data_IF_003049628685
#
_entry.id   IF_003049628685
#
_cell.length_a   1.000
_cell.length_b   1.000
_cell.length_c   1.000
_cell.angle_alpha   90.00
_cell.angle_beta   90.00
_cell.angle_gamma   90.00
#
_symmetry.space_group_name_H-M   'P 1'
#
loop_
_entity.id
_entity.type
_entity.pdbx_description
1 polymer ?
#
# COMPACT_ATOMS: atom_id res chain seq x y z
N UNK A 1 -10.64 4.33 35.65
CA UNK A 1 -12.34 3.85 35.96
C UNK A 1 -13.15 3.76 34.63
N UNK A 2 -12.67 5.17 33.43
CA UNK A 2 -12.96 4.67 32.00
C UNK A 2 -12.25 3.47 31.10
N UNK A 3 -11.21 3.33 31.54
CA UNK A 3 -10.78 2.13 30.09
C UNK A 3 -11.18 0.94 30.72
N UNK A 4 -12.03 0.64 31.70
CA UNK A 4 -12.70 -0.80 31.88
C UNK A 4 -14.00 -0.83 31.07
N UNK A 5 -14.91 0.62 30.79
CA UNK A 5 -15.33 0.67 30.64
C UNK A 5 -15.63 0.48 28.53
N UNK A 6 -14.17 1.36 28.33
CA UNK A 6 -13.82 1.19 27.07
C UNK A 6 -13.72 -0.28 26.81
N UNK A 7 -12.96 -0.69 27.47
CA UNK A 7 -12.71 -1.74 26.84
C UNK A 7 -14.05 -3.31 27.00
N UNK A 8 -14.64 -3.41 27.68
CA UNK A 8 -15.99 -3.86 27.85
C UNK A 8 -16.81 -3.15 26.57
N UNK A 9 -17.12 -2.13 26.14
CA UNK A 9 -17.84 -1.77 25.34
C UNK A 9 -17.45 -2.12 23.84
N UNK A 10 -15.93 -1.95 23.47
CA UNK A 10 -15.27 -2.87 21.96
C UNK A 10 -15.20 -3.99 22.34
N UNK A 11 -14.79 -5.04 23.30
CA UNK A 11 -15.57 -6.49 23.37
C UNK A 11 -17.08 -7.12 23.03
N UNK A 12 -17.68 -5.99 23.83
CA UNK A 12 -19.10 -6.29 23.44
C UNK A 12 -19.28 -6.05 21.70
N UNK A 13 -18.88 -5.28 21.24
CA UNK A 13 -19.44 -4.44 19.92
C UNK A 13 -18.35 -5.71 19.13
N UNK A 14 -17.21 -5.87 19.39
CA UNK A 14 -16.33 -7.21 18.55
C UNK A 14 -16.82 -8.45 18.64
N UNK A 15 -17.55 -8.65 19.67
CA UNK A 15 -18.75 -10.07 19.77
C UNK A 15 -19.81 -10.02 19.38
N UNK A 16 -20.53 -8.74 18.72
CA UNK A 16 -21.62 -8.86 18.02
C UNK A 16 -21.19 -8.07 17.05
N UNK A 17 -20.39 -8.16 16.56
CA UNK A 17 -19.25 -8.18 15.16
C UNK A 17 -19.46 -9.07 14.30
N UNK A 18 -18.80 -9.60 15.32
CA UNK A 18 -18.04 -11.72 14.71
C UNK A 18 -19.18 -12.68 14.47
N UNK A 19 -20.44 -11.77 14.33
CA UNK A 19 -21.54 -12.78 13.66
C UNK A 19 -21.38 -12.79 12.27
N UNK A 20 -20.65 -13.82 11.82
CA UNK A 20 -19.99 -14.27 10.69
C UNK A 20 -20.84 -13.46 9.63
N UNK A 21 -22.03 -13.36 9.27
CA UNK A 21 -22.66 -12.71 8.59
C UNK A 21 -22.53 -10.71 8.32
N UNK A 22 -21.55 -10.21 9.29
CA UNK A 22 -21.93 -8.61 9.42
C UNK A 22 -20.40 -8.45 9.27
N UNK A 23 -19.30 -9.44 9.09
CA UNK A 23 -17.77 -9.15 8.88
C UNK A 23 -17.69 -9.17 7.14
N UNK A 24 -18.27 -9.96 6.61
CA UNK A 24 -19.01 -9.99 5.00
C UNK A 24 -18.93 -8.70 4.69
N UNK A 25 -20.43 -7.94 5.49
CA UNK A 25 -21.05 -6.75 5.62
C UNK A 25 -20.15 -5.94 5.37
N UNK A 26 -19.14 -5.34 6.50
CA UNK A 26 -17.95 -4.24 6.84
C UNK A 26 -17.48 -4.76 5.58
N UNK A 27 -15.92 -5.89 5.21
CA UNK A 27 -15.59 -6.10 4.27
C UNK A 27 -15.91 -5.66 2.79
N UNK A 28 -17.12 -5.43 2.18
CA UNK A 28 -17.71 -5.25 1.20
C UNK A 28 -17.86 -3.89 1.01
N UNK A 29 -18.91 -3.24 2.37
CA UNK A 29 -19.33 -2.20 2.46
C UNK A 29 -18.24 -0.84 2.62
N UNK A 30 -17.07 -1.25 4.12
CA UNK A 30 -16.27 -0.05 4.19
C UNK A 30 -14.90 -0.78 3.80
N UNK A 31 -14.53 -2.11 3.83
CA UNK A 31 -13.39 -2.25 3.07
C UNK A 31 -12.64 -2.15 1.92
N UNK A 32 -13.79 -2.46 1.07
CA UNK A 32 -13.75 -2.39 -0.38
C UNK A 32 -13.75 -1.06 -0.73
N UNK A 33 -14.14 -0.10 -0.45
CA UNK A 33 -13.97 0.95 -0.89
C UNK A 33 -12.63 1.74 -0.31
N UNK A 34 -12.06 1.32 1.16
CA UNK A 34 -10.99 1.88 0.97
C UNK A 34 -10.03 1.43 0.47
N UNK A 35 -9.72 0.31 0.31
CA UNK A 35 -9.04 -0.12 -0.54
C UNK A 35 -8.56 -0.03 -1.90
N UNK A 36 -10.08 0.41 -2.32
CA UNK A 36 -10.04 0.51 -4.18
C UNK A 36 -9.46 2.17 -3.96
N UNK A 37 -9.90 3.33 -3.17
CA UNK A 37 -9.42 4.46 -3.40
C UNK A 37 -7.91 4.22 -2.42
N UNK A 38 -7.53 3.39 -2.14
CA UNK A 38 -6.24 3.60 -1.75
C UNK A 38 -5.26 3.14 -3.17
N UNK A 39 -5.80 2.10 -3.92
CA UNK A 39 -5.23 0.98 -5.03
C UNK A 39 -5.72 2.57 -5.95
N UNK A 40 -6.57 3.18 -6.10
CA UNK A 40 -6.82 4.36 -7.30
C UNK A 40 -5.65 5.63 -6.75
N UNK A 41 -5.55 5.82 -5.72
CA UNK A 41 -4.78 6.75 -5.14
C UNK A 41 -3.16 6.45 -5.67
N UNK A 42 -2.62 5.37 -5.01
CA UNK A 42 -1.74 4.34 -5.14
C UNK A 42 -0.57 4.02 -6.47
N UNK A 43 -1.57 3.83 -7.32
CA UNK A 43 -1.43 2.84 -9.12
C UNK A 43 -0.62 4.31 -9.94
N UNK A 44 -1.19 5.45 -9.54
CA UNK A 44 -0.44 6.65 -10.54
C UNK A 44 0.78 6.52 -9.94
N UNK A 45 1.40 6.79 -8.28
CA UNK A 45 2.87 6.45 -7.78
C UNK A 45 3.48 5.57 -7.85
N UNK A 46 2.73 4.38 -7.60
CA UNK A 46 3.33 2.89 -8.38
C UNK A 46 4.15 3.15 -10.08
N UNK A 47 3.33 3.80 -10.91
CA UNK A 47 3.78 4.29 -12.24
C UNK A 47 4.62 5.11 -12.39
N UNK A 48 4.73 6.40 -11.41
CA UNK A 48 5.85 6.56 -11.41
C UNK A 48 6.91 6.56 -10.86
N UNK A 49 6.96 5.85 -9.80
CA UNK A 49 8.18 5.36 -9.16
C UNK A 49 8.68 4.38 -10.28
N UNK A 50 7.93 3.26 -11.03
CA UNK A 50 8.93 2.47 -11.69
C UNK A 50 9.19 3.25 -12.76
N UNK A 51 9.00 4.10 -13.38
CA UNK A 51 9.30 4.59 -14.45
C UNK A 51 10.67 5.92 -13.67
N UNK A 52 10.86 6.63 -12.86
CA UNK A 52 11.85 6.76 -12.54
C UNK A 52 12.81 5.72 -12.36
N UNK A 53 12.61 4.88 -12.00
CA UNK A 53 13.46 3.84 -11.41
C UNK A 53 14.26 2.75 -12.93
N UNK A 54 13.35 3.43 -14.45
CA UNK A 54 14.01 2.70 -15.43
C UNK A 54 14.92 3.70 -16.43
N UNK A 55 14.51 5.14 -15.77
CA UNK A 55 15.51 6.13 -15.92
C UNK A 55 17.07 6.11 -15.13
N UNK A 56 16.73 5.90 -14.14
CA UNK A 56 17.96 5.59 -13.57
C UNK A 56 19.02 4.28 -13.94
N UNK A 57 17.88 3.42 -13.92
CA UNK A 57 18.69 2.25 -14.64
C UNK A 57 19.33 2.43 -15.88
N UNK A 58 19.11 2.96 -16.85
CA UNK A 58 19.61 3.80 -18.23
C UNK A 58 20.38 4.52 -17.89
N UNK A 59 20.22 5.22 -16.99
CA UNK A 59 21.60 6.25 -16.99
C UNK A 59 22.98 5.54 -16.15
N UNK A 60 22.73 4.75 -15.07
CA UNK A 60 23.86 3.41 -14.36
C UNK A 60 24.24 3.28 -15.65
N UNK A 61 23.72 2.39 -16.82
CA UNK A 61 24.36 1.50 -17.94
C UNK A 61 24.92 2.46 -18.73
N UNK A 62 24.06 3.70 -18.90
CA UNK A 62 25.04 4.81 -19.74
C UNK A 62 26.31 5.06 -19.29
N UNK A 63 26.31 5.57 -17.80
CA UNK A 63 27.76 5.84 -17.08
C UNK A 63 28.73 4.95 -17.28
N UNK A 64 28.17 3.24 -17.14
CA UNK A 64 28.80 2.11 -17.25
C UNK A 64 29.75 1.95 -18.15
N UNK A 65 29.05 2.41 -19.26
CA UNK A 65 29.16 2.03 -21.09
C UNK A 65 30.25 3.42 -21.54
N UNK A 66 30.24 4.51 -20.92
CA UNK A 66 30.87 5.04 -20.92
C UNK A 66 32.27 5.07 -20.42
N UNK A 67 32.27 5.10 -19.00
CA UNK A 67 33.70 4.38 -18.81
C UNK A 67 34.57 3.46 -19.04
N UNK A 68 33.99 2.54 -19.67
CA UNK A 68 34.85 1.45 -20.28
C UNK A 68 35.31 1.80 -21.72
N UNK A 69 34.57 2.95 -22.23
CA UNK A 69 34.85 3.52 -23.52
C UNK A 69 36.11 4.36 -23.30
N UNK A 70 36.09 5.03 -22.22
CA UNK A 70 37.00 5.67 -21.65
C UNK A 70 38.38 4.83 -21.06
N UNK A 71 37.91 4.00 -20.66
CA UNK A 71 39.54 3.47 -19.79
C UNK A 71 39.64 2.36 -21.26
N UNK A 72 39.21 1.74 -22.00
CA UNK A 72 39.82 0.75 -23.17
C UNK A 72 40.06 2.03 -24.62
N UNK A 73 39.95 3.03 -24.42
CA UNK A 73 40.54 3.66 -24.83
C UNK A 73 42.49 4.47 -24.63
#
# INVERSE_FOLDING_TARGET
MSEKLIDKLLKTLIEELKKEERITLINNHFIEPIVKSSIECLYPYFLYSITIIIIFFILIISILILNIKICYK
#
